data_IF_028286124609
#
_entry.id   IF_028286124609
#
_cell.length_a   1.000
_cell.length_b   1.000
_cell.length_c   1.000
_cell.angle_alpha   90.00
_cell.angle_beta   90.00
_cell.angle_gamma   90.00
#
_symmetry.space_group_name_H-M   'P 1'
#
loop_
_entity.id
_entity.type
_entity.pdbx_description
1 polymer ?
#
# COMPACT_ATOMS: atom_id res chain seq x y z
N UNK A 1 -10.17 19.41 1.04
CA UNK A 1 -10.03 17.79 2.16
C UNK A 1 -8.68 18.04 2.60
N UNK A 2 -7.34 18.63 3.66
CA UNK A 2 -6.20 17.87 3.80
C UNK A 2 -5.98 16.50 4.23
N UNK A 3 -5.03 16.49 4.08
CA UNK A 3 -4.74 15.15 4.41
C UNK A 3 -4.48 14.25 6.13
N UNK A 4 -4.23 15.53 7.11
CA UNK A 4 -4.83 15.17 8.17
C UNK A 4 -6.29 15.60 8.34
N UNK A 5 -6.88 15.74 8.11
CA UNK A 5 -8.44 15.60 7.87
C UNK A 5 -9.39 14.75 7.70
N UNK A 6 -8.42 14.03 6.62
CA UNK A 6 -9.19 12.80 5.87
C UNK A 6 -8.52 11.61 6.50
N UNK A 7 -7.37 11.82 7.50
CA UNK A 7 -6.80 10.37 8.39
C UNK A 7 -7.56 10.73 9.52
N UNK A 8 -8.09 11.91 10.28
CA UNK A 8 -8.40 11.77 11.42
C UNK A 8 -9.95 11.07 11.44
N UNK A 9 -10.85 11.77 10.08
CA UNK A 9 -12.07 10.69 9.67
C UNK A 9 -12.37 9.71 9.46
N UNK A 10 -11.25 9.23 8.87
CA UNK A 10 -11.20 7.68 9.06
C UNK A 10 -10.93 6.93 10.35
N UNK A 11 -10.26 7.14 10.82
CA UNK A 11 -9.86 6.80 12.21
C UNK A 11 -11.11 7.14 13.36
N UNK A 12 -11.78 7.80 13.07
CA UNK A 12 -13.21 8.07 14.03
C UNK A 12 -14.13 7.22 13.29
N UNK A 13 -14.22 6.68 12.21
CA UNK A 13 -14.89 6.02 11.11
C UNK A 13 -14.57 4.67 11.58
N UNK A 14 -14.04 4.59 11.71
CA UNK A 14 -12.79 2.71 11.76
C UNK A 14 -13.12 2.56 13.01
N UNK A 15 -12.78 3.59 14.62
CA UNK A 15 -13.61 3.25 15.70
C UNK A 15 -14.74 2.34 15.49
N UNK A 16 -15.53 3.92 15.40
CA UNK A 16 -17.29 3.69 14.96
C UNK A 16 -17.78 2.20 14.87
N UNK A 17 -17.26 1.91 13.66
CA UNK A 17 -17.05 0.16 12.87
C UNK A 17 -16.90 -0.61 14.09
N UNK A 18 -16.08 -0.67 15.27
CA UNK A 18 -15.84 -1.68 16.30
C UNK A 18 -17.22 -1.26 17.46
N UNK A 19 -17.96 -0.82 17.37
CA UNK A 19 -18.87 -0.45 17.70
C UNK A 19 -20.13 -1.52 17.42
N UNK A 20 -20.53 -2.76 18.92
CA UNK A 20 -21.45 -3.77 18.28
C UNK A 20 -22.50 -4.07 17.79
N UNK A 21 -23.24 -2.84 17.60
CA UNK A 21 -24.09 -2.68 16.68
C UNK A 21 -23.74 -3.20 15.14
N UNK A 22 -22.97 -2.60 14.44
CA UNK A 22 -22.21 -2.81 13.25
C UNK A 22 -21.20 -4.20 13.13
N UNK A 23 -20.80 -4.84 14.08
CA UNK A 23 -20.40 -6.00 14.41
C UNK A 23 -21.45 -7.32 13.42
N UNK A 24 -20.71 -7.57 12.36
CA UNK A 24 -21.49 -8.87 11.21
C UNK A 24 -20.17 -9.78 11.04
N UNK A 25 -20.04 -10.75 10.80
CA UNK A 25 -19.61 -11.60 10.27
C UNK A 25 -19.07 -11.58 8.62
N UNK A 26 -20.12 -10.84 8.00
CA UNK A 26 -20.38 -10.54 6.83
C UNK A 26 -19.67 -9.32 6.86
N UNK A 27 -19.77 -8.16 7.50
CA UNK A 27 -18.57 -7.16 7.51
C UNK A 27 -17.02 -7.92 7.78
N UNK A 28 -17.21 -8.50 8.60
CA UNK A 28 -15.61 -9.06 8.67
C UNK A 28 -15.16 -10.03 7.45
N UNK A 29 -16.02 -10.59 6.56
CA UNK A 29 -15.89 -10.98 5.36
C UNK A 29 -15.16 -9.73 4.56
N UNK A 30 -16.12 -9.11 4.61
CA UNK A 30 -15.63 -7.52 2.75
C UNK A 30 -15.04 -7.38 3.45
N UNK A 31 -14.24 -7.04 5.01
CA UNK A 31 -13.28 -6.58 5.36
C UNK A 31 -11.90 -6.98 4.55
N UNK A 32 -11.93 -8.50 5.35
CA UNK A 32 -10.90 -9.34 4.46
C UNK A 32 -10.39 -9.54 3.41
N UNK A 33 -12.04 -9.88 2.31
CA UNK A 33 -11.64 -9.37 1.01
C UNK A 33 -11.10 -8.21 0.47
N UNK A 34 -11.72 -7.46 0.90
CA UNK A 34 -11.10 -5.95 0.29
C UNK A 34 -9.57 -5.73 0.68
N UNK A 35 -9.36 -6.27 2.08
CA UNK A 35 -8.07 -5.72 2.70
C UNK A 35 -6.97 -6.84 1.57
N UNK A 36 -7.47 -7.96 1.42
CA UNK A 36 -6.17 -8.94 0.69
C UNK A 36 -6.65 -8.20 -0.84
N UNK A 37 -7.64 -7.93 -1.56
CA UNK A 37 -7.32 -7.00 -2.81
C UNK A 37 -6.55 -5.70 -3.10
N UNK A 38 -6.63 -4.83 -1.58
CA UNK A 38 -5.82 -4.17 -1.50
C UNK A 38 -4.11 -4.03 -1.32
N UNK A 39 -3.93 -4.88 -0.51
CA UNK A 39 -2.78 -5.32 -0.18
C UNK A 39 -1.79 -5.60 -1.45
N UNK A 40 -2.87 -6.89 -2.03
CA UNK A 40 -1.93 -7.05 -3.16
C UNK A 40 -1.81 -5.98 -3.93
N UNK A 41 -2.58 -5.42 -4.33
CA UNK A 41 -2.40 -3.93 -5.36
C UNK A 41 -1.65 -3.21 -4.95
N UNK A 42 -1.31 -2.89 -3.66
CA UNK A 42 -0.09 -2.26 -3.29
C UNK A 42 1.07 -2.76 -3.25
N UNK A 43 0.89 -4.08 -3.29
CA UNK A 43 2.35 -5.01 -2.82
C UNK A 43 2.67 -5.22 -4.65
N UNK A 44 1.78 -6.02 -5.03
CA UNK A 44 2.01 -6.25 -6.73
C UNK A 44 2.16 -5.38 -7.40
N UNK A 45 0.72 -4.42 -7.56
CA UNK A 45 0.57 -3.55 -8.51
C UNK A 45 1.95 -2.17 -8.21
N UNK A 46 1.73 -1.29 -7.19
CA UNK A 46 2.36 0.04 -7.27
C UNK A 46 3.74 -0.21 -7.49
N UNK A 47 4.32 -1.26 -6.26
CA UNK A 47 6.01 -1.34 -6.30
C UNK A 47 6.44 -1.72 -7.58
N UNK A 48 6.15 -3.44 -7.48
CA UNK A 48 6.75 -4.34 -8.53
C UNK A 48 6.32 -3.64 -9.69
N UNK A 49 4.93 -3.86 -10.10
CA UNK A 49 5.08 -3.71 -11.81
C UNK A 49 5.43 -2.42 -11.94
N UNK A 50 4.82 -1.50 -11.09
CA UNK A 50 5.05 0.31 -11.92
C UNK A 50 6.06 0.70 -11.57
N UNK A 51 6.81 0.96 -9.78
CA UNK A 51 7.79 1.71 -9.55
C UNK A 51 8.91 0.74 -10.12
N UNK A 52 9.12 -0.56 -9.76
CA UNK A 52 10.58 -1.16 -10.03
C UNK A 52 10.51 -1.80 -11.75
N UNK A 53 9.11 -2.26 -12.17
CA UNK A 53 8.84 -3.13 -13.66
C UNK A 53 9.79 -4.04 -13.10
N UNK A 54 9.68 -4.77 -12.11
CA UNK A 54 10.09 -5.99 -11.73
C UNK A 54 9.09 -7.45 -12.22
N UNK A 55 8.13 -7.15 -12.81
CA UNK A 55 6.98 -8.06 -13.13
C UNK A 55 6.74 -7.57 -14.55
N UNK A 56 6.75 -8.63 -15.78
CA UNK A 56 5.94 -7.95 -16.95
C UNK A 56 5.01 -9.32 -16.86
N UNK A 57 3.95 -7.90 -17.41
CA UNK A 57 1.99 -8.58 -17.28
C UNK A 57 1.39 -8.01 -18.35
N UNK A 58 0.03 -8.71 -19.35
CA UNK A 58 -0.43 -7.92 -19.88
C UNK A 58 -1.13 -6.59 -19.22
N UNK A 59 -1.40 -5.34 -19.90
CA UNK A 59 -1.85 -4.60 -19.22
C UNK A 59 -2.82 -4.29 -18.96
N UNK A 60 -3.62 -5.00 -19.42
CA UNK A 60 -5.28 -5.28 -18.51
C UNK A 60 -4.70 -5.63 -17.46
N UNK A 61 -3.65 -6.72 -16.71
CA UNK A 61 -3.49 -7.39 -15.03
C UNK A 61 -3.05 -5.76 -14.39
N UNK A 62 -1.87 -5.43 -15.55
CA UNK A 62 -1.33 -4.05 -14.73
C UNK A 62 -2.57 -3.00 -14.08
N UNK A 63 -3.24 -2.42 -14.83
CA UNK A 63 -4.04 -1.93 -14.75
C UNK A 63 -5.26 -1.94 -13.15
N UNK A 64 -5.51 -3.28 -13.36
CA UNK A 64 -6.47 -4.10 -12.63
C UNK A 64 -5.66 -4.23 -11.01
N UNK A 65 -4.12 -4.30 -11.23
CA UNK A 65 -3.69 -4.48 -9.59
C UNK A 65 -2.98 -2.51 -9.48
N UNK A 66 -3.04 -1.73 -10.34
CA UNK A 66 -2.73 -0.85 -10.05
C UNK A 66 -4.50 -0.13 -9.12
N UNK A 67 -5.52 -0.43 -9.48
CA UNK A 67 -6.60 0.38 -9.46
C UNK A 67 -6.68 -0.19 -8.08
N UNK A 68 -6.54 -1.97 -8.03
CA UNK A 68 -6.87 -2.35 -6.26
C UNK A 68 -5.97 -1.63 -5.86
N UNK A 69 -4.96 -1.51 -5.70
CA UNK A 69 -3.51 -0.65 -4.75
C UNK A 69 -4.10 0.73 -4.41
N UNK A 70 -4.87 1.38 -5.51
CA UNK A 70 -5.22 2.55 -5.45
C UNK A 70 -6.40 2.78 -4.56
N UNK A 71 -7.56 1.52 -4.25
CA UNK A 71 -8.30 1.74 -3.25
C UNK A 71 -7.70 1.76 -1.99
N UNK A 72 -6.10 1.58 -1.99
CA UNK A 72 -5.94 2.63 -0.38
C UNK A 72 -5.70 3.34 0.23
N UNK A 73 -6.21 4.47 -1.15
CA UNK A 73 -6.09 6.16 -0.82
C UNK A 73 -4.90 6.60 0.09
N UNK A 74 -4.10 6.03 -0.59
CA UNK A 74 -2.78 6.21 -0.20
C UNK A 74 -2.45 6.94 -1.16
N UNK A 75 -2.53 8.76 -2.09
CA UNK A 75 -2.52 9.08 -2.87
C UNK A 75 -2.57 8.53 -4.50
N UNK A 76 -2.72 9.23 -5.34
CA UNK A 76 -2.54 8.89 -6.66
C UNK A 76 -1.71 8.10 -7.05
N UNK A 77 -1.71 7.19 -8.26
CA UNK A 77 -0.57 6.56 -8.77
C UNK A 77 0.94 6.90 -8.57
N UNK A 78 0.62 8.27 -9.60
CA UNK A 78 1.73 9.05 -9.74
C UNK A 78 2.52 9.60 -8.76
N UNK A 79 1.90 10.00 -7.86
CA UNK A 79 1.87 10.64 -6.58
C UNK A 79 2.79 9.51 -5.86
N UNK A 80 2.08 7.86 -5.50
CA UNK A 80 2.62 7.09 -4.49
C UNK A 80 4.27 6.69 -5.47
N UNK A 81 4.04 6.12 -6.95
CA UNK A 81 5.42 5.80 -7.64
C UNK A 81 6.29 6.72 -7.35
N UNK A 82 6.04 8.26 -7.97
CA UNK A 82 6.86 9.11 -7.41
C UNK A 82 7.81 9.06 -6.22
N UNK A 83 6.72 9.52 -5.30
CA UNK A 83 7.85 9.13 -3.63
C UNK A 83 8.42 7.53 -3.42
N UNK A 84 7.91 6.72 -4.08
CA UNK A 84 8.53 5.11 -3.66
C UNK A 84 9.84 5.22 -4.52
N UNK A 85 9.96 5.81 -5.71
CA UNK A 85 10.73 6.12 -6.45
C UNK A 85 12.10 7.14 -6.03
N UNK A 86 11.53 8.11 -5.52
CA UNK A 86 12.51 9.28 -4.68
C UNK A 86 13.11 8.47 -3.55
N UNK A 87 12.19 7.77 -2.38
CA UNK A 87 12.87 7.07 -1.15
C UNK A 87 13.58 5.39 -1.94
N UNK A 88 13.77 4.94 -2.89
CA UNK A 88 14.96 4.04 -2.94
C UNK A 88 16.11 5.10 -3.57
N UNK A 89 15.80 6.27 -3.97
CA UNK A 89 17.39 6.93 -4.34
C UNK A 89 18.14 7.54 -2.68
N UNK A 90 16.94 8.01 -1.98
CA UNK A 90 17.27 8.83 -0.88
C UNK A 90 17.48 8.09 0.42
N UNK A 91 16.87 6.82 0.17
CA UNK A 91 16.65 5.98 1.43
C UNK A 91 17.27 6.59 2.72
N UNK A 92 16.87 6.64 4.03
CA UNK A 92 17.44 7.00 5.50
C UNK A 92 18.57 8.25 5.09
N UNK A 93 18.16 9.10 4.38
CA UNK A 93 18.76 10.55 4.24
C UNK A 93 18.03 11.69 4.12
N UNK A 94 18.02 12.61 4.63
CA UNK A 94 18.00 13.82 5.00
C UNK A 94 17.08 14.60 3.51
N UNK A 95 16.77 13.95 2.56
CA UNK A 95 16.20 14.47 1.58
C UNK A 95 14.92 12.67 0.93
N UNK A 96 14.94 11.99 1.71
CA UNK A 96 13.89 11.27 2.33
C UNK A 96 12.83 11.33 2.90
N UNK A 97 11.79 11.66 2.73
CA UNK A 97 10.50 11.88 3.18
C UNK A 97 10.14 11.28 4.47
N UNK A 98 10.85 9.95 4.58
CA UNK A 98 9.73 9.11 5.60
C UNK A 98 11.12 8.64 6.46
N UNK A 99 12.52 9.55 6.34
CA UNK A 99 13.85 9.10 6.94
C UNK A 99 13.22 8.66 8.25
N UNK A 100 13.54 6.86 8.68
CA UNK A 100 13.83 6.24 9.53
C UNK A 100 15.20 7.22 10.40
N UNK A 101 15.90 7.41 10.22
CA UNK A 101 16.44 8.29 11.09
C UNK A 101 16.19 9.37 12.00
N UNK A 102 15.33 10.21 11.62
CA UNK A 102 14.38 11.08 12.53
C UNK A 102 13.74 10.45 13.39
N UNK A 103 13.27 9.07 13.38
CA UNK A 103 12.46 8.37 14.90
C UNK A 103 11.26 7.30 14.41
N UNK A 104 10.87 6.42 14.74
CA UNK A 104 9.83 5.21 14.97
C UNK A 104 8.59 6.09 14.14
N UNK A 105 8.10 7.41 14.83
CA UNK A 105 7.21 7.78 14.60
C UNK A 105 7.36 8.55 13.77
N UNK A 106 8.14 9.80 13.12
CA UNK A 106 8.48 10.00 12.13
C UNK A 106 8.24 9.12 10.58
N UNK A 107 9.02 7.85 10.49
CA UNK A 107 9.17 7.12 9.77
C UNK A 107 7.73 6.52 9.25
N UNK A 108 7.21 6.10 10.38
CA UNK A 108 4.95 5.84 10.66
C UNK A 108 4.09 6.66 9.87
N UNK A 109 4.45 7.85 10.25
CA UNK A 109 3.16 8.42 9.86
C UNK A 109 3.25 10.17 9.81
N UNK A 110 4.19 10.59 10.83
CA UNK A 110 3.91 12.18 10.90
C UNK A 110 4.93 12.81 9.72
N UNK A 111 5.45 12.24 9.25
CA UNK A 111 5.96 12.84 8.03
C UNK A 111 5.16 13.20 6.77
N UNK A 112 3.80 12.79 6.80
CA UNK A 112 2.59 12.79 5.85
C UNK A 112 1.97 14.31 6.53
N UNK A 113 2.34 14.71 7.47
CA UNK A 113 1.81 16.08 8.30
C UNK A 113 2.33 17.31 7.84
N UNK A 114 3.49 16.86 7.05
CA UNK A 114 4.16 18.09 6.60
C UNK A 114 4.93 18.39 5.49
N UNK A 115 5.41 19.47 4.94
CA UNK A 115 5.56 19.07 3.54
C UNK A 115 6.46 18.50 2.84
N UNK A 116 6.19 17.79 1.75
CA UNK A 116 6.89 16.89 1.09
C UNK A 116 7.26 17.71 -0.05
N UNK A 117 9.17 17.99 0.11
CA UNK A 117 10.05 18.79 -1.09
C UNK A 117 10.09 17.92 -2.49
N UNK A 118 9.75 16.31 -2.29
CA UNK A 118 9.86 14.91 -3.56
C UNK A 118 8.70 15.14 -3.99
N UNK A 119 7.33 16.15 -3.55
CA UNK A 119 6.11 16.06 -4.34
C UNK A 119 6.71 17.03 -5.72
N UNK A 120 7.47 18.02 -5.32
CA UNK A 120 7.62 18.95 -5.94
C UNK A 120 8.52 18.39 -7.62
N UNK A 121 9.16 17.17 -7.39
CA UNK A 121 9.91 16.26 -8.50
C UNK A 121 9.77 15.28 -9.33
N UNK A 122 7.93 15.43 -9.19
CA UNK A 122 7.50 14.29 -9.72
C UNK A 122 7.06 14.01 -10.88
N UNK A 123 7.98 15.38 -12.01
CA UNK A 123 8.19 14.70 -13.38
C UNK A 123 9.27 14.02 -13.82
N UNK A 124 10.49 14.18 -12.58
CA UNK A 124 11.64 13.50 -12.83
C UNK A 124 11.28 11.86 -12.15
N UNK A 125 10.97 11.55 -11.56
CA UNK A 125 10.88 10.51 -10.71
C UNK A 125 9.09 9.64 -11.57
N UNK A 126 8.07 9.98 -11.98
CA UNK A 126 6.65 9.41 -12.63
C UNK A 126 6.33 9.91 -13.51
N UNK A 127 7.31 10.97 -14.51
CA UNK A 127 7.40 11.19 -16.06
C UNK A 127 6.95 10.26 -16.99
N UNK A 128 7.07 8.95 -16.56
CA UNK A 128 6.06 7.96 -17.50
C UNK A 128 4.79 7.54 -17.32
N UNK A 129 4.81 7.57 -16.05
CA UNK A 129 3.16 7.82 -15.71
C UNK A 129 2.11 8.70 -16.02
N UNK A 130 2.82 10.03 -16.16
CA UNK A 130 1.95 11.10 -16.59
C UNK A 130 1.96 11.32 -18.12
N UNK A 131 2.80 10.42 -18.63
CA UNK A 131 2.27 10.48 -20.45
C UNK A 131 1.23 9.77 -20.57
N UNK A 132 0.72 8.39 -19.79
CA UNK A 132 -0.79 7.80 -19.78
C UNK A 132 -1.61 7.70 -19.52
N UNK A 133 -2.70 8.38 -20.30
CA UNK A 133 -4.21 8.86 -19.61
C UNK A 133 -4.79 8.15 -18.51
N UNK A 134 -4.81 7.05 -18.47
CA UNK A 134 -5.25 6.23 -17.66
C UNK A 134 -4.72 6.62 -15.76
N UNK A 135 -3.33 6.66 -16.28
CA UNK A 135 -2.74 6.78 -14.58
C UNK A 135 -3.04 8.54 -14.03
N UNK A 136 -2.73 9.18 -15.19
CA UNK A 136 -3.46 10.77 -14.78
C UNK A 136 -5.18 11.08 -14.52
N UNK A 137 -5.65 9.91 -14.60
CA UNK A 137 -7.32 10.17 -14.30
C UNK A 137 -7.71 9.22 -13.13
N UNK A 138 -7.06 8.38 -13.11
CA UNK A 138 -6.83 7.28 -11.75
C UNK A 138 -6.01 8.30 -10.51
N UNK A 139 -4.88 8.87 -10.97
CA UNK A 139 -4.45 9.86 -9.85
C UNK A 139 -5.03 11.11 -9.64
N UNK A 140 -5.67 11.76 -10.52
CA UNK A 140 -6.96 12.71 -10.18
C UNK A 140 -7.81 12.40 -9.68
N UNK A 141 -8.33 11.25 -9.00
CA UNK A 141 -9.53 10.73 -9.06
C UNK A 141 -9.86 9.48 -8.34
N UNK A 142 -8.46 9.30 -7.56
CA UNK A 142 -8.28 7.97 -6.99
C UNK A 142 -8.91 7.87 -5.68
N UNK A 143 -9.86 8.95 -4.55
CA UNK A 143 -10.83 9.07 -4.09
C UNK A 143 -11.84 8.77 -4.40
N UNK A 144 -12.39 9.57 -5.63
CA UNK A 144 -13.66 8.72 -6.21
C UNK A 144 -14.38 7.40 -6.15
N UNK A 145 -13.03 6.45 -6.27
CA UNK A 145 -13.15 4.60 -6.42
C UNK A 145 -14.11 4.65 -5.11
N UNK A 146 -14.15 4.86 -3.99
CA UNK A 146 -14.97 4.62 -3.06
C UNK A 146 -16.97 5.27 -3.34
N UNK A 147 -16.54 5.64 -3.58
CA UNK A 147 -18.24 6.29 -3.74
C UNK A 147 -19.07 4.90 -4.65
N UNK A 148 -18.55 4.21 -5.81
CA UNK A 148 -19.28 3.54 -6.04
C UNK A 148 -18.88 1.68 -5.23
N UNK A 149 -17.71 1.72 -4.67
CA UNK A 149 -17.48 0.43 -4.01
C UNK A 149 -18.41 0.52 -2.72
N UNK A 150 -18.62 2.23 -2.03
CA UNK A 150 -19.44 2.46 -0.50
C UNK A 150 -21.04 2.03 -1.14
N UNK A 151 -21.34 2.54 -2.36
CA UNK A 151 -22.79 2.65 -2.69
C UNK A 151 -22.61 0.95 -3.18
N UNK A 152 -22.48 0.05 -3.81
CA UNK A 152 -22.20 -1.36 -4.10
C UNK A 152 -22.36 -2.43 -2.16
N UNK A 153 -21.38 -2.14 -1.53
CA UNK A 153 -21.00 -1.99 -0.03
C UNK A 153 -22.70 -2.15 0.62
N UNK A 154 -23.31 -1.01 0.34
CA UNK A 154 -24.83 -0.39 0.99
C UNK A 154 -25.69 -0.76 0.78
N UNK A 155 -26.05 -1.25 -0.93
CA UNK A 155 -26.79 -1.84 -0.93
C UNK A 155 -26.54 -3.47 -0.79
N UNK A 156 -26.09 -4.39 -0.59
CA UNK A 156 -25.65 -5.44 -0.26
C UNK A 156 -25.82 -6.01 0.42
N UNK A 157 -25.15 -4.53 1.79
CA UNK A 157 -25.53 -4.91 3.47
C UNK A 157 -26.80 -4.49 3.83
N UNK A 158 -28.32 -4.09 3.11
CA UNK A 158 -29.56 -3.89 2.86
C UNK A 158 -30.16 -4.90 2.27
N UNK A 159 -29.54 -5.63 1.63
CA UNK A 159 -30.65 -6.82 0.78
C UNK A 159 -30.44 -7.87 1.76
N UNK A 160 -28.62 -8.32 1.51
CA UNK A 160 -28.39 -9.24 2.64
C UNK A 160 -29.03 -8.99 4.39
N UNK A 161 -29.27 -8.02 5.05
CA UNK A 161 -30.31 -7.94 6.26
C UNK A 161 -28.88 -8.06 7.40
N UNK A 162 -27.81 -7.67 6.53
CA UNK A 162 -26.68 -7.28 7.43
C UNK A 162 -26.77 -6.78 8.76
N UNK A 163 -26.06 -6.83 9.69
CA UNK A 163 -26.22 -6.33 11.42
C UNK A 163 -26.02 -4.85 11.09
N UNK A 164 -26.23 -3.69 11.67
CA UNK A 164 -26.06 -2.60 11.17
C UNK A 164 -26.29 -1.96 10.06
N UNK A 165 -27.16 -2.73 9.01
CA UNK A 165 -27.16 -2.61 7.77
C UNK A 165 -26.36 -2.26 6.80
N UNK A 166 -26.98 -1.85 5.43
CA UNK A 166 -25.35 -1.15 4.93
C UNK A 166 -24.41 -0.23 4.93
N UNK A 167 -24.89 0.36 5.98
CA UNK A 167 -23.84 1.06 6.80
C UNK A 167 -22.79 0.61 7.36
N UNK A 168 -22.97 -0.63 8.12
CA UNK A 168 -22.39 -1.78 8.71
C UNK A 168 -21.56 -2.41 7.77
N UNK A 169 -21.83 -3.18 6.88
CA UNK A 169 -21.00 -3.35 5.68
C UNK A 169 -19.93 -1.88 5.21
N UNK A 170 -20.62 -0.88 4.96
CA UNK A 170 -19.68 0.30 4.79
C UNK A 170 -18.19 0.46 5.88
N UNK A 171 -18.54 0.54 6.76
CA UNK A 171 -17.90 0.66 7.77
C UNK A 171 -16.88 0.50 8.40
N UNK A 172 -16.92 -1.50 8.08
CA UNK A 172 -16.02 -2.59 8.18
C UNK A 172 -15.20 -2.29 6.75
N UNK A 173 -15.89 -2.45 5.71
CA UNK A 173 -14.93 -2.87 4.35
C UNK A 173 -14.53 -1.53 3.84
N UNK A 174 -14.56 -0.09 4.30
CA UNK A 174 -13.90 1.07 3.84
C UNK A 174 -12.98 1.76 4.42
N UNK A 175 -13.73 2.22 6.25
CA UNK A 175 -12.38 3.06 6.83
C UNK A 175 -12.21 1.94 7.70
N UNK A 176 -12.63 1.09 8.22
CA UNK A 176 -11.90 -0.09 9.16
C UNK A 176 -10.58 -0.67 8.00
N UNK A 177 -11.05 -1.14 7.01
CA UNK A 177 -10.18 -1.70 5.88
C UNK A 177 -8.84 -0.51 6.18
N UNK A 178 -8.92 0.27 5.56
CA UNK A 178 -8.01 1.79 5.42
C UNK A 178 -7.35 1.82 6.32
N UNK A 179 -7.99 1.87 7.12
CA UNK A 179 -6.75 2.29 8.58
C UNK A 179 -5.81 1.46 8.83
N UNK A 180 -6.30 -0.04 8.56
CA UNK A 180 -5.24 -1.31 8.84
C UNK A 180 -4.72 -1.46 8.12
N UNK A 181 -4.88 -1.19 6.24
CA UNK A 181 -4.42 -0.76 5.28
C UNK A 181 -2.73 0.08 5.80
N UNK A 182 -3.80 1.37 6.32
CA UNK A 182 -2.13 2.40 6.13
C UNK A 182 -1.13 1.70 7.30
N UNK A 183 -1.70 1.43 8.19
CA UNK A 183 -0.81 1.12 9.68
C UNK A 183 -0.15 0.07 8.90
N UNK A 184 -0.52 -0.87 7.99
CA UNK A 184 0.67 -2.00 7.73
C UNK A 184 1.62 -1.63 6.49
N UNK A 185 1.35 -0.44 5.84
CA UNK A 185 2.03 -0.23 5.01
C UNK A 185 2.69 1.13 5.85
N UNK A 186 2.71 1.50 6.56
CA UNK A 186 3.11 2.42 7.62
C UNK A 186 4.44 2.04 8.39
N UNK A 187 4.16 0.14 8.47
CA UNK A 187 5.12 0.07 9.23
C UNK A 187 6.16 -0.38 8.35
N UNK A 188 5.78 -0.69 7.05
CA UNK A 188 7.05 -1.61 6.10
C UNK A 188 7.69 0.11 5.84
N UNK A 189 7.55 1.29 6.17
CA UNK A 189 8.10 2.31 6.38
C UNK A 189 9.36 2.64 7.57
N UNK A 190 8.38 2.22 8.62
CA UNK A 190 8.82 1.79 10.05
C UNK A 190 9.61 0.61 10.46
N UNK A 191 9.00 0.28 10.63
CA UNK A 191 9.43 -1.31 11.88
C UNK A 191 10.36 -1.83 10.84
N UNK A 192 10.26 -1.97 9.88
CA UNK A 192 11.71 -2.53 8.89
C UNK A 192 12.94 -1.35 8.62
N UNK A 193 12.98 -0.51 8.85
CA UNK A 193 14.22 0.21 8.67
C UNK A 193 14.81 0.14 10.69
N UNK A 194 14.13 -0.37 11.76
CA UNK A 194 14.30 -0.40 12.72
C UNK A 194 14.50 -1.93 13.83
N UNK A 195 13.56 -2.61 13.57
CA UNK A 195 13.30 -4.13 13.48
C UNK A 195 13.43 -5.30 12.97
N UNK A 196 14.67 -6.30 12.80
CA UNK A 196 14.88 -7.39 11.60
C UNK A 196 16.54 -7.55 11.86
N UNK A 197 16.04 -8.32 10.44
CA UNK A 197 17.42 -9.00 10.07
C UNK A 197 18.05 -8.46 8.83
N UNK A 198 19.43 -8.14 8.43
CA UNK A 198 19.90 -7.83 7.21
C UNK A 198 20.45 -9.25 6.34
N UNK A 199 20.11 -9.69 4.93
CA UNK A 199 20.77 -10.07 4.56
C UNK A 199 21.53 -9.65 3.61
N UNK A 200 21.54 -8.52 2.84
CA UNK A 200 22.59 -7.58 2.33
C UNK A 200 22.89 -6.14 2.82
N UNK A 201 24.43 -6.03 2.63
CA UNK A 201 24.25 -4.73 3.19
C UNK A 201 24.58 -3.57 1.93
N UNK A 202 23.39 -2.57 2.53
CA UNK A 202 22.66 -1.62 1.86
C UNK A 202 22.96 -0.56 2.26
N UNK A 203 23.14 0.75 1.96
CA UNK A 203 23.41 2.23 2.78
C UNK A 203 22.47 2.56 3.13
N UNK A 204 20.95 1.81 3.30
CA UNK A 204 20.54 2.91 3.99
C UNK A 204 19.68 1.71 5.30
N UNK A 205 18.67 1.85 6.47
CA UNK A 205 18.72 1.32 7.53
C UNK A 205 17.71 0.09 7.07
N UNK A 206 17.01 -0.33 6.37
CA UNK A 206 16.15 -1.61 5.58
C UNK A 206 16.77 -2.95 6.52
N UNK A 207 15.64 -3.71 6.84
CA UNK A 207 15.53 -4.61 7.18
C UNK A 207 14.73 -5.47 7.12
N UNK A 208 14.85 -7.04 7.02
CA UNK A 208 14.19 -7.99 7.03
C UNK A 208 13.11 -8.43 8.19
N UNK A 209 11.74 -8.24 8.31
CA UNK A 209 10.55 -7.76 9.58
C UNK A 209 9.91 -9.41 8.69
N UNK A 210 9.96 -10.33 9.72
CA UNK A 210 9.08 -11.14 9.12
C UNK A 210 7.63 -10.70 9.21
N UNK A 211 7.01 -10.58 10.65
CA UNK A 211 6.04 -10.13 11.01
C UNK A 211 5.18 -9.18 10.24
N UNK A 212 5.75 -7.90 9.47
CA UNK A 212 5.55 -6.94 9.06
C UNK A 212 5.44 -7.85 6.97
N UNK A 213 6.07 -8.97 6.83
CA UNK A 213 5.98 -9.52 5.32
C UNK A 213 4.66 -10.50 5.49
N UNK A 214 4.73 -10.99 6.90
CA UNK A 214 2.90 -11.52 6.61
C UNK A 214 1.70 -10.45 6.64
N UNK A 215 1.80 -9.53 7.15
CA UNK A 215 0.93 -8.33 6.97
C UNK A 215 0.79 -7.90 5.88
N UNK A 216 1.83 -7.22 5.19
CA UNK A 216 2.11 -6.65 4.09
C UNK A 216 1.99 -7.42 2.73
N UNK A 217 1.93 -8.68 2.90
CA UNK A 217 1.91 -9.63 1.52
C UNK A 217 3.50 -9.94 0.76
N UNK A 218 4.55 -9.39 1.88
CA UNK A 218 6.10 -9.70 1.23
C UNK A 218 6.78 -8.27 1.44
N UNK A 219 6.32 -7.13 1.87
CA UNK A 219 7.00 -5.75 2.06
C UNK A 219 8.07 -5.76 2.84
N UNK A 220 7.92 -6.58 4.12
CA UNK A 220 8.55 -6.69 5.21
C UNK A 220 9.89 -7.67 4.84
N UNK A 221 10.30 -8.04 3.74
CA UNK A 221 11.16 -8.39 3.24
C UNK A 221 12.18 -6.94 2.92
N UNK A 222 12.37 -6.11 3.52
CA UNK A 222 12.50 -5.09 2.98
C UNK A 222 14.27 -4.63 2.38
N UNK A 223 14.74 -5.21 3.71
CA UNK A 223 16.52 -5.15 2.91
C UNK A 223 16.63 -6.41 1.83
N UNK A 224 16.27 -7.18 1.39
CA UNK A 224 16.33 -7.86 0.21
C UNK A 224 15.33 -6.95 -0.90
N UNK A 225 14.67 -5.96 -0.65
CA UNK A 225 13.74 -5.22 -1.78
C UNK A 225 14.85 -4.20 -1.73
N UNK A 226 15.57 -3.23 -0.76
CA UNK A 226 16.55 -2.11 -0.92
C UNK A 226 18.05 -2.89 -1.89
N UNK A 227 18.35 -4.02 -1.47
CA UNK A 227 19.13 -4.70 -2.47
C UNK A 227 19.31 -5.07 -3.96
N UNK A 228 17.55 -5.53 -4.31
CA UNK A 228 17.80 -6.19 -5.69
C UNK A 228 16.01 -5.22 -5.81
N UNK A 229 15.56 -4.15 -6.50
CA UNK A 229 14.66 -3.65 -6.24
C UNK A 229 13.56 -4.02 -7.61
N UNK A 230 14.92 -4.23 -8.91
CA UNK A 230 13.78 -5.31 -10.12
C UNK A 230 13.49 -6.51 -9.94
N UNK A 231 14.02 -6.74 -8.26
CA UNK A 231 13.34 -8.37 -8.19
C UNK A 231 11.83 -8.56 -7.77
N UNK A 232 11.31 -9.29 -8.99
CA UNK A 232 9.68 -9.37 -8.09
C UNK A 232 9.91 -10.47 -7.01
N UNK A 233 10.77 -10.93 -6.72
CA UNK A 233 10.77 -11.49 -4.86
C UNK A 233 11.58 -11.26 -4.15
N UNK A 234 10.75 -10.77 -3.05
CA UNK A 234 11.41 -10.30 -2.02
C UNK A 234 12.15 -11.43 -0.90
N UNK A 235 11.43 -12.43 -0.56
CA UNK A 235 11.28 -13.28 0.19
C UNK A 235 12.21 -14.66 -0.31
N UNK A 236 13.27 -14.81 0.11
CA UNK A 236 14.35 -15.97 -0.03
C UNK A 236 13.76 -17.14 0.44
N UNK A 237 13.25 -17.10 1.64
CA UNK A 237 12.91 -18.37 2.12
C UNK A 237 11.00 -19.03 2.20
N UNK A 238 10.37 -17.64 2.50
CA UNK A 238 8.85 -17.55 2.65
C UNK A 238 8.84 -16.30 1.90
N UNK A 239 7.86 -16.46 0.72
CA UNK A 239 6.99 -15.37 -0.21
C UNK A 239 6.05 -16.03 -1.06
N UNK A 240 4.88 -14.87 -0.97
CA UNK A 240 3.82 -15.37 -2.08
C UNK A 240 4.12 -15.74 -3.35
N UNK A 241 4.90 -15.07 -3.71
CA UNK A 241 5.55 -15.64 -4.95
C UNK A 241 6.17 -16.94 -5.18
N UNK A 242 6.56 -17.43 -4.05
CA UNK A 242 6.83 -19.01 -4.16
C UNK A 242 5.55 -19.69 -4.24
N UNK A 243 4.49 -19.58 -3.64
CA UNK A 243 3.23 -19.95 -4.13
C UNK A 243 2.80 -20.34 -5.45
N UNK A 244 2.92 -18.51 -6.30
CA UNK A 244 2.05 -18.38 -7.33
C UNK A 244 3.18 -18.99 -8.19
N UNK A 245 4.68 -18.87 -8.09
CA UNK A 245 5.42 -19.58 -9.47
C UNK A 245 6.12 -20.52 -8.51
N UNK A 246 5.58 -21.51 -9.10
CA UNK A 246 6.89 -22.67 -7.90
C UNK A 246 8.01 -23.09 -9.20
N UNK A 247 7.96 -22.87 -10.20
CA UNK A 247 8.61 -23.31 -11.20
C UNK A 247 9.65 -22.50 -12.38
N UNK A 248 9.82 -21.24 -12.15
CA UNK A 248 10.79 -20.17 -12.81
C UNK A 248 11.93 -20.34 -12.00
N UNK A 249 13.00 -20.85 -12.77
CA UNK A 249 14.51 -20.85 -12.45
C UNK A 249 15.20 -19.30 -11.88
N UNK A 250 15.55 -19.23 -10.81
CA UNK A 250 16.13 -18.08 -11.15
C UNK A 250 17.49 -17.95 -11.70
N UNK A 251 16.99 -17.23 -12.98
CA UNK A 251 17.54 -16.58 -13.39
C UNK A 251 17.82 -15.40 -12.76
N UNK A 252 19.03 -14.74 -12.28
CA UNK A 252 19.55 -13.42 -12.23
C UNK A 252 20.51 -13.13 -12.92
N UNK A 253 19.85 -12.37 -14.43
CA UNK A 253 20.31 -11.68 -15.09
C UNK A 253 21.13 -10.53 -14.59
N UNK A 254 22.74 -10.70 -14.46
CA UNK A 254 23.41 -9.50 -14.25
C UNK A 254 23.13 -8.69 -15.54
#
# INVERSE_FOLDING_TARGET
MGTTSFMVVMHVMATVALLPRFWSWQGLVAFGVLYWMTVLGVTLGLPRLVAHRSLVVPVWVERILVIMGTLACQSGPIEWVGLHRHHHRFSDQPSDHHDAGRGLWWSHSEWMLHDIPALKELDRYAGDLQCDPFYRWLDRWFLLLQIPLGLGLYWIGEAAQVSGGGLGLVLWAIPLRLVVVYHVTWLVNSATHAFGYRNFDCPDRSTNCWWVAILSFGEGWHNNHHAFPHSARHGLRLSLIHISEPTRPLYISY
#
